data_IF_261713937417
#
_entry.id   IF_261713937417
#
_cell.length_a   1.000
_cell.length_b   1.000
_cell.length_c   1.000
_cell.angle_alpha   90.00
_cell.angle_beta   90.00
_cell.angle_gamma   90.00
#
_symmetry.space_group_name_H-M   'P 1'
#
loop_
_entity.id
_entity.type
_entity.pdbx_description
1 polymer ?
#
# COMPACT_ATOMS: atom_id res chain seq x y z
N UNK A 1 -14.60 0.37 41.53
CA UNK A 1 -12.90 0.51 41.32
C UNK A 1 -12.52 1.15 39.96
N UNK A 2 -12.37 2.18 39.28
CA UNK A 2 -12.22 3.03 38.02
C UNK A 2 -11.73 2.86 37.29
N UNK A 3 -12.42 1.78 36.46
CA UNK A 3 -11.78 1.21 34.46
C UNK A 3 -10.84 2.52 34.77
N UNK A 4 -9.55 2.34 34.45
CA UNK A 4 -8.30 2.91 34.05
C UNK A 4 -8.15 2.18 32.69
N UNK A 5 -8.85 3.47 31.93
CA UNK A 5 -8.60 2.82 30.58
C UNK A 5 -7.01 2.45 30.02
N UNK A 6 -7.36 1.32 28.92
CA UNK A 6 -6.35 0.36 28.78
C UNK A 6 -4.85 1.01 27.48
N UNK A 7 -5.80 2.63 27.27
CA UNK A 7 -5.22 3.78 25.89
C UNK A 7 -4.37 4.96 26.52
N UNK A 8 -3.21 6.00 25.87
CA UNK A 8 -3.25 6.63 26.05
C UNK A 8 -3.86 7.94 26.01
N UNK A 9 -3.96 8.98 26.21
CA UNK A 9 -5.24 10.33 25.99
C UNK A 9 -5.10 10.41 24.50
N UNK A 10 -3.94 10.53 23.79
CA UNK A 10 -3.70 10.95 22.58
C UNK A 10 -3.84 9.49 21.61
N UNK A 11 -4.60 8.44 22.32
CA UNK A 11 -4.47 7.28 20.94
C UNK A 11 -5.05 7.57 19.79
N UNK A 12 -4.78 6.94 18.87
CA UNK A 12 -5.11 7.02 17.12
C UNK A 12 -5.38 5.88 16.72
N UNK A 13 -6.63 5.50 15.96
CA UNK A 13 -7.13 3.83 15.65
C UNK A 13 -6.44 4.29 13.85
N UNK A 14 -5.62 5.84 13.42
CA UNK A 14 -5.37 5.92 12.19
C UNK A 14 -4.15 5.71 12.10
N UNK A 15 -3.36 5.33 11.36
CA UNK A 15 -1.32 5.44 11.50
C UNK A 15 -1.02 6.52 11.08
N UNK A 16 0.31 6.44 12.60
CA UNK A 16 0.63 7.90 12.20
C UNK A 16 0.91 8.69 11.14
N UNK A 17 1.51 8.22 10.09
CA UNK A 17 2.14 9.02 9.17
C UNK A 17 1.08 9.27 8.35
N UNK A 18 -0.28 9.10 8.05
CA UNK A 18 -1.50 10.16 7.86
C UNK A 18 -1.48 10.87 8.40
N UNK A 19 -1.06 11.51 9.47
CA UNK A 19 -1.16 12.97 9.88
C UNK A 19 -0.34 13.89 8.91
N UNK A 20 0.62 13.38 8.48
CA UNK A 20 1.53 14.32 7.42
C UNK A 20 1.37 14.04 5.86
N UNK A 21 1.06 12.67 5.41
CA UNK A 21 0.71 12.19 4.03
C UNK A 21 -0.71 11.04 4.26
N UNK A 22 -1.77 12.32 4.00
CA UNK A 22 -3.38 11.58 4.10
C UNK A 22 -3.16 10.70 2.64
N UNK A 23 -4.19 9.84 2.83
CA UNK A 23 -4.90 9.04 1.92
C UNK A 23 -5.11 9.53 0.78
N UNK A 24 -4.58 9.55 -0.37
CA UNK A 24 -5.81 10.31 -1.78
C UNK A 24 -6.54 9.14 -2.35
N UNK A 25 -7.63 9.59 -2.48
CA UNK A 25 -8.38 9.39 -3.25
C UNK A 25 -8.05 9.03 -4.61
N UNK A 26 -8.47 7.56 -4.81
CA UNK A 26 -7.79 7.03 -5.80
C UNK A 26 -9.11 6.71 -6.92
N UNK A 27 -9.20 6.93 -8.35
CA UNK A 27 -9.91 6.34 -9.36
C UNK A 27 -9.74 4.91 -9.02
N UNK A 28 -11.21 4.24 -9.09
CA UNK A 28 -10.88 2.93 -9.61
C UNK A 28 -10.83 2.50 -10.93
N UNK A 29 -9.54 1.84 -11.74
CA UNK A 29 -9.21 2.03 -13.00
C UNK A 29 -9.92 -0.02 -13.00
N UNK A 30 -10.51 -0.08 -14.05
CA UNK A 30 -10.66 -1.72 -14.20
C UNK A 30 -8.89 -2.61 -14.60
N UNK A 31 -9.27 -3.63 -13.72
CA UNK A 31 -8.10 -4.52 -13.65
C UNK A 31 -8.36 -5.73 -14.73
N UNK A 32 -6.99 -6.00 -15.56
CA UNK A 32 -6.41 -6.79 -16.35
C UNK A 32 -7.54 -7.89 -15.46
N UNK A 33 -7.78 -8.64 -16.34
CA UNK A 33 -8.50 -10.30 -15.77
C UNK A 33 -7.11 -11.20 -15.10
N UNK A 34 -5.89 -11.00 -16.39
CA UNK A 34 -5.06 -11.93 -15.69
C UNK A 34 -3.29 -10.86 -16.06
N UNK A 35 -2.38 -11.49 -15.47
CA UNK A 35 -0.98 -10.89 -15.70
C UNK A 35 -0.04 -11.81 -15.01
N UNK A 36 1.11 -11.99 -15.60
CA UNK A 36 2.24 -12.70 -15.71
C UNK A 36 3.01 -12.44 -14.31
N UNK A 37 2.84 -11.27 -13.77
CA UNK A 37 3.28 -10.47 -12.47
C UNK A 37 2.49 -9.46 -11.82
N UNK A 38 2.43 -9.69 -10.62
CA UNK A 38 1.62 -8.89 -9.37
C UNK A 38 2.54 -9.02 -8.49
N UNK A 39 2.94 -7.24 -8.47
CA UNK A 39 3.42 -7.06 -7.14
C UNK A 39 2.46 -5.77 -5.85
N UNK A 40 2.97 -6.05 -4.75
CA UNK A 40 2.25 -6.20 -4.00
C UNK A 40 3.20 -4.81 -3.62
N UNK A 41 3.11 -3.42 -3.23
CA UNK A 41 3.68 -2.00 -2.74
C UNK A 41 4.85 -1.47 -3.47
N UNK A 42 4.76 -0.52 -3.86
CA UNK A 42 5.47 0.42 -4.99
C UNK A 42 6.77 1.11 -4.06
N UNK A 43 7.24 0.51 -2.98
CA UNK A 43 8.32 1.13 -2.14
C UNK A 43 9.42 0.30 -3.64
N UNK A 44 10.74 0.43 -2.73
CA UNK A 44 12.17 0.36 -3.41
C UNK A 44 12.15 -0.91 -4.00
N UNK A 45 11.75 -1.78 -3.06
CA UNK A 45 12.40 -3.76 -3.57
C UNK A 45 11.43 -3.86 -4.25
N UNK A 46 9.70 -2.95 -4.40
CA UNK A 46 8.75 -3.87 -5.20
C UNK A 46 8.69 -2.96 -6.65
N UNK A 47 9.35 -2.12 -6.31
CA UNK A 47 9.59 -0.80 -7.94
C UNK A 47 10.67 -1.50 -9.06
N UNK A 48 11.76 -2.16 -7.87
CA UNK A 48 13.15 -2.73 -8.69
C UNK A 48 12.71 -4.36 -8.92
N UNK A 49 11.88 -4.89 -8.42
CA UNK A 49 11.39 -6.52 -8.47
C UNK A 49 10.49 -6.41 -9.97
N UNK A 50 9.44 -4.95 -9.81
CA UNK A 50 8.61 -4.73 -11.04
C UNK A 50 9.41 -4.57 -12.25
N UNK A 51 10.70 -3.84 -12.32
CA UNK A 51 11.20 -2.94 -12.69
C UNK A 51 12.25 -4.41 -14.01
N UNK A 52 12.41 -5.30 -13.05
CA UNK A 52 12.91 -6.96 -13.32
C UNK A 52 12.35 -7.45 -14.46
N UNK A 53 11.09 -7.39 -14.14
CA UNK A 53 9.25 -8.57 -14.30
C UNK A 53 9.57 -8.12 -15.96
N UNK A 54 9.20 -6.90 -15.86
CA UNK A 54 9.09 -5.63 -16.96
C UNK A 54 10.01 -6.06 -18.53
N UNK A 55 11.34 -5.77 -17.84
CA UNK A 55 12.68 -5.93 -18.60
C UNK A 55 12.62 -7.68 -19.14
N UNK A 56 12.21 -8.54 -18.15
CA UNK A 56 11.56 -10.07 -19.18
C UNK A 56 11.01 -10.17 -19.96
N UNK A 57 10.45 -8.91 -20.16
CA UNK A 57 8.91 -9.10 -21.06
C UNK A 57 7.55 -9.38 -20.51
N UNK A 58 7.50 -9.35 -19.06
CA UNK A 58 6.29 -10.16 -18.01
C UNK A 58 5.38 -8.76 -17.95
N UNK A 59 3.91 -9.28 -18.64
CA UNK A 59 3.27 -8.16 -17.72
C UNK A 59 3.35 -7.89 -16.59
N UNK A 60 3.45 -7.15 -15.95
CA UNK A 60 3.52 -6.39 -14.86
C UNK A 60 2.83 -5.69 -14.14
N UNK A 61 2.24 -5.85 -12.95
CA UNK A 61 1.30 -5.08 -12.46
C UNK A 61 1.56 -4.97 -10.86
N UNK A 62 1.62 -3.29 -10.61
CA UNK A 62 1.94 -3.01 -8.73
C UNK A 62 0.45 -2.49 -8.47
N UNK A 63 0.79 -3.23 -7.57
CA UNK A 63 -0.15 -1.93 -6.58
C UNK A 63 -0.04 -1.85 -5.05
N UNK A 64 -0.02 -0.52 -4.93
CA UNK A 64 -0.55 0.01 -3.31
C UNK A 64 -1.35 0.68 -3.16
N UNK A 65 -1.55 0.87 -1.64
CA UNK A 65 -2.16 1.37 -1.02
C UNK A 65 -2.82 2.89 -0.45
#
# INVERSE_FOLDING_TARGET
MSEAGIFAEDFKTTPYWWERSPRPELEQSPLPQNVDVAVIGSGYTGLHAALQTARGGRSTLVFDA
#
